data_IF_910396360035
#
_entry.id   IF_910396360035
#
_cell.length_a   1.000
_cell.length_b   1.000
_cell.length_c   1.000
_cell.angle_alpha   90.00
_cell.angle_beta   90.00
_cell.angle_gamma   90.00
#
_symmetry.space_group_name_H-M   'P 1'
#
loop_
_entity.id
_entity.type
_entity.pdbx_description
1 polymer ?
#
# COMPACT_ATOMS: atom_id res chain seq x y z
N UNK A 1 0.80 10.10 -7.35
CA UNK A 1 0.78 9.72 -5.65
C UNK A 1 0.45 10.91 -4.95
N UNK A 2 1.59 11.63 -4.84
CA UNK A 2 1.05 12.69 -4.15
C UNK A 2 -0.28 13.69 -3.78
N UNK A 3 -0.99 13.68 -5.69
CA UNK A 3 -2.14 14.12 -5.79
C UNK A 3 -3.30 13.30 -4.97
N UNK A 4 -3.01 11.73 -5.01
CA UNK A 4 -3.87 10.79 -4.59
C UNK A 4 -3.64 10.98 -3.09
N UNK A 5 -2.95 11.23 -2.31
CA UNK A 5 -2.29 10.93 -1.16
C UNK A 5 -3.71 12.39 -0.44
N UNK A 6 -3.04 14.09 -1.09
CA UNK A 6 -3.79 14.61 -1.01
C UNK A 6 -5.74 14.30 -0.99
N UNK A 7 -5.96 13.83 -2.23
CA UNK A 7 -7.22 13.89 -2.01
C UNK A 7 -7.80 12.56 -1.11
N UNK A 8 -7.33 12.07 -0.52
CA UNK A 8 -7.77 10.70 0.88
C UNK A 8 -7.35 11.44 1.97
N UNK A 9 -6.81 12.46 2.30
CA UNK A 9 -5.91 12.65 3.49
C UNK A 9 -6.24 12.41 4.82
N UNK A 10 -7.88 12.71 4.83
CA UNK A 10 -8.95 12.07 5.80
C UNK A 10 -8.51 10.40 6.55
N UNK A 11 -8.95 10.07 5.12
CA UNK A 11 -8.69 7.99 5.32
C UNK A 11 -7.07 8.29 5.46
N UNK A 12 -6.46 8.38 5.37
CA UNK A 12 -4.61 8.45 5.25
C UNK A 12 -4.65 8.47 7.03
N UNK A 13 -4.54 9.63 7.68
CA UNK A 13 -4.48 9.72 8.95
C UNK A 13 -5.07 8.85 9.78
N UNK A 14 -6.57 8.34 9.47
CA UNK A 14 -6.80 7.97 10.41
C UNK A 14 -6.97 6.48 10.32
N UNK A 15 -6.70 6.00 9.32
CA UNK A 15 -6.49 4.55 9.39
C UNK A 15 -5.29 3.89 8.40
N UNK A 16 -4.39 4.57 8.18
CA UNK A 16 -3.21 3.89 7.73
C UNK A 16 -2.31 4.76 8.53
N UNK A 17 -2.12 5.47 9.10
CA UNK A 17 -1.52 6.37 9.74
C UNK A 17 -1.72 6.78 11.45
N UNK A 18 -2.93 6.09 11.59
CA UNK A 18 -3.24 6.03 13.10
C UNK A 18 -3.48 7.41 13.70
N UNK A 19 -3.75 8.48 13.30
CA UNK A 19 -3.80 9.77 13.58
C UNK A 19 -2.57 10.51 13.91
N UNK A 20 -1.35 9.66 13.49
CA UNK A 20 0.15 10.30 13.38
C UNK A 20 -0.08 11.82 12.46
N UNK A 21 0.23 13.01 12.98
CA UNK A 21 0.24 14.10 12.01
C UNK A 21 1.77 13.79 11.86
N UNK A 22 3.13 13.19 12.38
CA UNK A 22 4.49 13.27 12.44
C UNK A 22 4.27 12.45 11.03
N UNK A 23 3.86 11.08 11.05
CA UNK A 23 4.07 10.08 9.52
C UNK A 23 3.59 10.54 8.66
N UNK A 24 2.12 11.43 8.72
CA UNK A 24 1.19 12.43 7.71
C UNK A 24 2.44 12.99 6.89
N UNK A 25 3.24 13.62 7.98
CA UNK A 25 4.13 14.75 7.26
C UNK A 25 5.20 14.20 6.54
N UNK A 26 6.16 12.95 7.30
CA UNK A 26 6.94 12.39 6.67
C UNK A 26 6.82 11.85 5.24
N UNK A 27 5.50 11.26 5.24
CA UNK A 27 5.08 10.76 3.83
C UNK A 27 4.76 11.84 2.88
N UNK A 28 4.07 12.95 3.34
CA UNK A 28 3.96 14.25 2.39
C UNK A 28 5.49 14.42 2.00
N UNK A 29 6.54 14.53 2.89
CA UNK A 29 7.60 14.89 2.38
C UNK A 29 8.26 14.17 0.92
N UNK A 30 8.47 12.82 1.68
CA UNK A 30 8.57 11.73 0.41
C UNK A 30 7.93 11.37 -0.63
N UNK A 31 6.56 11.66 -0.78
CA UNK A 31 5.91 11.77 -1.52
C UNK A 31 6.22 13.04 -2.75
N UNK A 32 6.78 14.49 -2.24
CA UNK A 32 7.11 16.17 -2.81
C UNK A 32 8.44 15.50 -3.42
N UNK A 33 9.26 14.65 -2.90
CA UNK A 33 11.06 14.39 -2.93
C UNK A 33 11.05 14.69 -5.29
N UNK A 34 11.85 15.57 -5.51
CA UNK A 34 12.03 15.15 -6.89
C UNK A 34 10.78 16.21 -7.41
N UNK A 35 10.34 16.62 -6.92
CA UNK A 35 8.82 18.00 -6.99
C UNK A 35 9.23 19.26 -6.71
N UNK A 36 9.43 18.97 -5.13
CA UNK A 36 10.02 20.69 -4.39
C UNK A 36 11.28 21.24 -5.20
N UNK A 37 11.21 22.36 -5.20
CA UNK A 37 12.09 23.32 -5.95
C UNK A 37 13.51 23.07 -5.47
N UNK A 38 13.84 22.58 -4.14
CA UNK A 38 15.36 22.53 -3.69
C UNK A 38 15.74 21.19 -3.45
N UNK A 39 14.89 19.42 -4.11
CA UNK A 39 15.05 18.45 -4.42
C UNK A 39 14.78 18.47 -5.90
N UNK A 40 14.17 19.55 -6.43
CA UNK A 40 14.04 19.23 -8.20
C UNK A 40 15.48 19.00 -8.99
N UNK A 41 16.25 19.25 -8.51
CA UNK A 41 18.04 19.15 -9.04
C UNK A 41 18.43 17.50 -8.74
N UNK A 42 18.06 17.93 -7.72
CA UNK A 42 19.00 16.72 -6.57
C UNK A 42 18.55 14.91 -7.04
N UNK A 43 16.98 15.00 -7.66
CA UNK A 43 16.52 13.75 -7.98
C UNK A 43 17.38 13.00 -8.95
N UNK A 44 18.26 13.45 -9.77
CA UNK A 44 18.64 13.07 -11.03
C UNK A 44 20.53 12.01 -10.41
N UNK A 45 20.61 12.59 -9.20
CA UNK A 45 21.97 12.15 -8.35
C UNK A 45 21.55 11.26 -7.28
N UNK A 46 20.76 11.05 -6.53
CA UNK A 46 20.94 10.12 -5.66
C UNK A 46 19.72 10.87 -4.81
N UNK A 47 19.15 9.54 -4.48
CA UNK A 47 17.58 9.70 -2.91
C UNK A 47 18.04 9.77 -2.04
N UNK A 48 18.32 10.46 -0.96
CA UNK A 48 18.38 10.42 0.39
C UNK A 48 17.66 8.91 1.19
N UNK A 49 18.15 8.77 1.61
CA UNK A 49 17.05 7.33 2.63
C UNK A 49 16.24 7.46 3.20
N UNK A 50 16.08 8.95 3.60
CA UNK A 50 14.30 9.40 4.32
C UNK A 50 13.94 9.63 3.73
N UNK A 51 13.59 9.78 1.95
CA UNK A 51 12.74 9.80 1.11
C UNK A 51 12.66 8.52 0.04
N UNK A 52 12.84 7.00 1.19
CA UNK A 52 12.68 5.91 0.24
C UNK A 52 11.85 5.29 0.83
N UNK A 53 11.08 4.63 -0.02
CA UNK A 53 9.85 3.59 0.08
C UNK A 53 10.28 2.87 1.05
N UNK A 54 9.84 3.12 2.20
CA UNK A 54 10.04 2.61 3.40
C UNK A 54 9.29 1.38 4.33
N UNK A 55 7.76 1.84 3.95
CA UNK A 55 6.46 1.21 4.31
C UNK A 55 5.95 0.88 3.61
N UNK A 56 4.56 0.20 4.96
CA UNK A 56 3.52 -0.58 4.38
C UNK A 56 2.55 0.85 3.47
N UNK A 57 2.18 2.19 3.97
CA UNK A 57 1.65 3.22 4.35
C UNK A 57 1.77 3.18 2.35
N UNK A 58 3.39 3.31 1.84
CA UNK A 58 3.83 4.11 0.81
C UNK A 58 3.09 2.78 -0.38
N UNK A 59 3.08 1.57 0.47
CA UNK A 59 2.14 0.45 -0.61
C UNK A 59 0.77 0.85 -0.93
N UNK A 60 0.11 1.22 0.20
CA UNK A 60 -0.94 1.85 -0.04
C UNK A 60 -1.63 2.71 -1.07
N UNK A 61 -0.25 3.37 -0.77
CA UNK A 61 -0.72 5.03 -2.13
C UNK A 61 -0.27 4.14 -3.17
N UNK A 62 0.36 3.63 -3.69
CA UNK A 62 0.70 3.13 -4.97
C UNK A 62 -0.84 2.37 -5.51
N UNK A 63 -0.80 1.46 -4.62
CA UNK A 63 -2.40 0.93 -4.72
C UNK A 63 -3.58 1.75 -5.22
N UNK A 64 -3.63 3.03 -4.48
CA UNK A 64 -4.82 3.81 -5.07
C UNK A 64 -4.36 4.82 -5.92
N UNK A 65 -3.10 5.01 -5.88
CA UNK A 65 -2.50 5.84 -7.17
C UNK A 65 -2.33 5.01 -8.33
N UNK A 66 -2.57 4.34 -9.02
CA UNK A 66 -2.79 3.08 -9.87
C UNK A 66 -3.88 2.71 -9.86
N UNK A 67 -4.70 2.54 -8.89
CA UNK A 67 -5.94 2.33 -8.94
C UNK A 67 -6.09 0.24 -9.32
N UNK A 68 -4.77 0.02 -8.57
CA UNK A 68 -4.29 -1.61 -8.65
C UNK A 68 -4.04 -2.13 -7.15
N UNK A 69 -4.62 -3.29 -6.99
CA UNK A 69 -4.00 -4.03 -5.92
C UNK A 69 -2.36 -4.08 -5.69
N UNK A 70 -2.00 -3.90 -4.48
CA UNK A 70 -0.57 -4.42 -4.41
C UNK A 70 -0.45 -5.58 -3.50
N UNK A 71 0.55 -6.65 -3.67
CA UNK A 71 0.53 -7.55 -2.51
C UNK A 71 2.14 -7.35 -2.03
N UNK A 72 2.39 -7.39 -1.26
CA UNK A 72 3.96 -6.97 -0.45
C UNK A 72 4.06 -8.02 0.77
N UNK A 73 5.55 -8.83 -0.17
CA UNK A 73 5.91 -9.81 0.44
C UNK A 73 7.56 -9.35 0.81
N UNK A 74 7.77 -9.79 2.05
CA UNK A 74 8.89 -9.85 2.94
C UNK A 74 9.54 -10.80 3.08
N UNK A 75 11.21 -10.67 2.88
CA UNK A 75 12.24 -11.53 3.61
C UNK A 75 13.43 -11.05 4.22
N UNK A 76 13.19 -11.46 5.51
CA UNK A 76 14.36 -10.51 6.82
C UNK A 76 14.44 -11.80 7.47
N UNK A 77 15.63 -11.37 8.32
CA UNK A 77 16.44 -12.40 9.07
C UNK A 77 16.01 -12.20 10.65
N UNK A 78 15.36 -10.96 10.66
CA UNK A 78 14.80 -11.05 12.64
C UNK A 78 13.51 -10.76 12.72
N UNK A 79 12.70 -9.90 11.49
CA UNK A 79 11.04 -9.48 11.57
C UNK A 79 10.81 -9.56 10.28
N UNK A 80 10.42 -10.84 9.80
CA UNK A 80 9.25 -10.72 8.64
C UNK A 80 8.35 -10.27 8.84
N UNK A 81 7.35 -9.07 8.22
CA UNK A 81 6.33 -8.83 8.55
C UNK A 81 5.36 -9.77 8.16
N UNK A 82 4.11 -10.32 8.38
CA UNK A 82 3.20 -11.27 7.08
C UNK A 82 2.97 -10.38 5.78
N UNK A 83 2.77 -11.07 4.92
CA UNK A 83 2.18 -10.66 3.65
C UNK A 83 1.26 -10.39 3.68
N UNK A 84 1.21 -8.61 3.01
CA UNK A 84 0.28 -7.88 2.39
C UNK A 84 -0.02 -7.73 1.67
N UNK A 85 -1.82 -7.95 1.69
CA UNK A 85 -2.61 -7.44 -0.05
C UNK A 85 -3.38 -6.21 0.46
N UNK A 86 -2.68 -4.72 -0.43
CA UNK A 86 -3.68 -3.78 -0.29
C UNK A 86 -4.09 -3.52 -1.46
N UNK A 87 -5.23 -3.12 -0.98
CA UNK A 87 -6.41 -2.49 -2.46
C UNK A 87 -6.67 -1.69 -2.08
N UNK A 88 -7.04 -1.04 -3.68
CA UNK A 88 -7.03 0.74 -3.90
C UNK A 88 -8.43 0.68 -2.79
N UNK A 89 -8.76 2.06 -2.04
CA UNK A 89 -9.43 2.48 -1.56
C UNK A 89 -10.47 2.98 -2.79
N UNK A 90 -10.03 3.21 -3.83
CA UNK A 90 -11.14 3.57 -4.70
C UNK A 90 -11.65 2.64 -5.75
N UNK A 91 -12.80 2.65 -6.46
CA UNK A 91 -13.11 1.39 -7.44
C UNK A 91 -12.24 1.78 -8.58
N UNK A 92 -11.93 0.69 -9.22
CA UNK A 92 -11.19 0.71 -10.33
C UNK A 92 -11.76 1.75 -11.74
N UNK A 93 -11.85 2.56 -12.16
CA UNK A 93 -12.59 3.48 -13.03
C UNK A 93 -12.56 3.14 -14.51
N UNK A 94 -10.89 1.99 -15.05
CA UNK A 94 -10.44 1.76 -16.36
C UNK A 94 -10.67 0.05 -16.36
N UNK A 95 -10.33 -0.54 -15.67
CA UNK A 95 -10.07 -2.03 -15.83
C UNK A 95 -10.85 -2.54 -14.71
N UNK A 96 -11.59 -3.71 -15.55
CA UNK A 96 -12.75 -4.39 -14.72
C UNK A 96 -12.09 -5.37 -13.50
N UNK A 97 -10.33 -5.66 -14.06
CA UNK A 97 -10.08 -6.95 -13.07
C UNK A 97 -8.46 -6.69 -13.44
N UNK A 98 -7.97 -5.59 -13.13
CA UNK A 98 -6.77 -5.33 -12.73
C UNK A 98 -5.69 -6.35 -12.37
N UNK A 99 -4.56 -6.90 -12.66
CA UNK A 99 -3.58 -7.56 -12.14
C UNK A 99 -2.95 -6.66 -10.93
N UNK A 100 -2.92 -7.59 -9.95
CA UNK A 100 -2.02 -6.97 -8.76
C UNK A 100 -0.20 -6.95 -9.06
N UNK A 101 -0.46 -5.61 -8.45
CA UNK A 101 1.50 -5.37 -8.72
C UNK A 101 1.79 -6.06 -7.53
N UNK A 102 2.95 -7.02 -7.99
CA UNK A 102 3.79 -7.60 -6.57
C UNK A 102 5.11 -7.10 -6.04
N UNK A 103 5.01 -6.58 -5.21
CA UNK A 103 6.56 -6.10 -4.32
C UNK A 103 7.18 -7.31 -3.38
N UNK A 104 8.86 -6.89 -3.45
CA UNK A 104 8.98 -8.26 -2.61
C UNK A 104 10.40 -7.38 -1.77
N UNK A 105 9.93 -7.31 -0.37
CA UNK A 105 11.09 -6.03 0.25
C UNK A 105 12.20 -7.06 0.64
N UNK A 106 13.57 -6.83 0.04
CA UNK A 106 14.35 -7.69 0.72
C UNK A 106 15.28 -6.58 1.58
N UNK A 107 15.94 -6.97 2.93
CA UNK A 107 16.64 -5.90 4.00
C UNK A 107 15.57 -4.36 3.47
N UNK A 108 16.30 -3.25 2.67
CA UNK A 108 15.32 -1.86 2.81
C UNK A 108 15.17 -1.41 1.29
N UNK A 109 15.05 -2.34 0.57
CA UNK A 109 15.15 -2.59 -0.90
C UNK A 109 13.61 -3.34 -1.56
N UNK A 110 12.46 -2.66 -2.22
CA UNK A 110 11.64 -2.87 -2.61
C UNK A 110 12.16 -3.82 -4.46
N UNK A 111 11.47 -4.61 -4.44
CA UNK A 111 11.59 -5.60 -6.16
C UNK A 111 10.66 -6.03 -6.56
N UNK A 112 10.33 -5.27 -7.78
CA UNK A 112 8.82 -5.91 -8.79
C UNK A 112 8.90 -7.25 -9.45
N UNK A 113 8.24 -7.46 -8.90
CA UNK A 113 7.88 -9.27 -9.18
C UNK A 113 7.14 -9.16 -10.18
N UNK A 114 7.13 -10.09 -11.55
CA UNK A 114 5.85 -10.51 -12.54
C UNK A 114 5.58 -12.67 -12.29
N UNK A 115 4.17 -12.39 -12.04
CA UNK A 115 4.19 -13.71 -12.27
C UNK A 115 4.25 -14.55 -13.35
N UNK A 116 4.09 -15.37 -13.22
CA UNK A 116 4.01 -16.59 -14.59
C UNK A 116 2.55 -16.88 -14.60
N UNK A 117 2.29 -16.60 -16.03
CA UNK A 117 0.86 -16.57 -16.21
C UNK A 117 0.06 -17.73 -15.73
N UNK A 118 1.22 -18.72 -16.16
CA UNK A 118 0.27 -20.77 -15.36
C UNK A 118 0.16 -20.77 -13.90
N UNK A 119 0.70 -19.64 -12.78
CA UNK A 119 0.42 -19.92 -11.42
C UNK A 119 -0.67 -19.29 -11.21
N UNK A 120 -1.67 -19.86 -10.62
CA UNK A 120 -2.48 -19.64 -9.62
C UNK A 120 -2.06 -19.53 -8.18
N UNK A 121 -2.47 -17.94 -7.96
CA UNK A 121 -1.94 -17.52 -6.35
C UNK A 121 -3.03 -17.32 -5.97
N UNK A 122 -3.20 -17.24 -4.53
CA UNK A 122 -3.83 -17.47 -3.58
C UNK A 122 -3.41 -15.62 -3.00
N UNK A 123 -4.12 -14.77 -2.51
CA UNK A 123 -3.60 -13.69 -2.20
C UNK A 123 -3.59 -13.48 -1.09
N UNK A 124 -2.59 -12.75 -0.24
CA UNK A 124 -2.73 -12.59 1.38
C UNK A 124 -3.84 -11.99 2.13
N UNK A 125 -4.41 -12.13 2.90
CA UNK A 125 -5.60 -12.09 3.64
C UNK A 125 -5.32 -9.91 3.38
N UNK A 126 -6.70 -9.69 2.96
CA UNK A 126 -6.60 -7.55 3.70
C UNK A 126 -6.60 -7.35 5.00
N UNK A 127 -5.53 -6.00 5.22
CA UNK A 127 -5.25 -5.99 6.80
C UNK A 127 -6.91 -5.60 7.14
N UNK A 128 -6.69 -5.58 8.48
CA UNK A 128 -8.23 -4.88 9.23
C UNK A 128 -8.01 -3.43 9.15
N UNK A 129 -7.24 -2.56 9.36
CA UNK A 129 -7.68 -1.33 8.96
C UNK A 129 -8.42 -0.81 7.99
N UNK A 130 -7.91 -1.69 6.99
CA UNK A 130 -8.50 -1.59 5.59
C UNK A 130 -10.00 -1.82 5.02
N UNK A 131 -10.42 -2.86 5.92
CA UNK A 131 -11.67 -3.16 6.28
C UNK A 131 -12.36 -1.85 6.77
N UNK A 132 -11.81 -1.80 8.06
CA UNK A 132 -12.23 -0.61 8.57
C UNK A 132 -12.54 0.59 7.82
N UNK A 133 -11.56 1.47 6.92
CA UNK A 133 -11.68 1.97 6.15
C UNK A 133 -12.70 1.96 4.97
N UNK A 134 -13.25 1.00 4.75
CA UNK A 134 -14.03 0.96 3.69
C UNK A 134 -15.64 0.29 4.29
N UNK A 135 -15.96 0.19 5.49
CA UNK A 135 -16.54 -0.03 6.07
C UNK A 135 -17.32 1.24 6.47
N UNK A 136 -16.50 2.44 6.55
CA UNK A 136 -16.64 4.01 7.16
C UNK A 136 -17.09 4.57 5.77
N UNK A 137 -16.35 4.46 4.53
CA UNK A 137 -16.88 4.53 3.57
C UNK A 137 -17.79 4.18 2.92
N UNK A 138 -18.41 3.21 3.28
CA UNK A 138 -19.70 2.52 2.87
C UNK A 138 -19.18 1.63 1.38
N UNK A 139 -17.37 1.29 1.34
CA UNK A 139 -17.69 0.53 -0.33
C UNK A 139 -17.34 -1.05 0.32
N UNK A 140 -17.55 -1.07 1.25
CA UNK A 140 -17.03 -2.42 1.77
C UNK A 140 -17.81 -3.74 1.22
N UNK A 141 -19.33 -3.79 0.77
CA UNK A 141 -20.20 -4.19 -0.25
C UNK A 141 -19.78 -4.26 -1.74
N UNK A 142 -19.79 -3.44 -2.38
CA UNK A 142 -18.60 -2.96 -3.17
C UNK A 142 -17.56 -3.95 -3.90
N UNK A 143 -16.45 -3.55 -2.52
CA UNK A 143 -15.15 -4.55 -3.06
C UNK A 143 -14.70 -5.96 -2.50
N UNK A 144 -15.82 -6.21 -2.20
CA UNK A 144 -16.46 -7.51 -2.05
C UNK A 144 -16.44 -8.60 -3.11
N UNK A 145 -17.50 -7.70 -4.26
CA UNK A 145 -17.96 -8.00 -5.55
C UNK A 145 -16.81 -8.01 -6.70
N UNK A 146 -15.85 -6.59 -6.80
CA UNK A 146 -15.13 -6.14 -7.42
C UNK A 146 -13.59 -7.10 -7.28
N UNK A 147 -13.30 -6.95 -6.11
CA UNK A 147 -12.17 -8.04 -6.29
C UNK A 147 -12.10 -9.52 -5.94
N UNK A 148 -13.63 -9.79 -5.89
CA UNK A 148 -13.42 -11.53 -5.93
C UNK A 148 -12.77 -12.25 -6.84
N UNK A 149 -12.53 -11.94 -7.92
CA UNK A 149 -11.45 -12.50 -9.06
C UNK A 149 -9.87 -12.95 -8.77
N UNK A 150 -9.27 -12.09 -7.64
CA UNK A 150 -8.62 -12.28 -6.84
C UNK A 150 -8.19 -13.69 -5.95
N UNK A 151 -8.90 -14.53 -5.80
CA UNK A 151 -9.08 -15.32 -4.89
C UNK A 151 -8.46 -15.37 -3.30
N UNK A 152 -8.83 -14.16 -2.70
CA UNK A 152 -7.82 -13.99 -1.70
C UNK A 152 -7.91 -14.39 -0.35
N UNK A 153 -6.99 -14.71 0.74
CA UNK A 153 -7.21 -15.35 1.75
C UNK A 153 -8.22 -14.70 2.46
N UNK A 154 -9.26 -15.44 3.36
CA UNK A 154 -10.24 -14.75 4.69
C UNK A 154 -8.95 -14.67 5.77
N UNK A 155 -9.08 -13.96 6.39
CA UNK A 155 -8.39 -13.66 8.08
C UNK A 155 -9.28 -14.73 8.82
N UNK A 156 -8.03 -15.10 9.26
CA UNK A 156 -8.51 -16.14 10.05
C UNK A 156 -9.00 -14.92 11.46
N UNK A 157 -10.34 -15.22 12.42
CA UNK A 157 -10.25 -14.80 13.37
C UNK A 157 -9.68 -14.86 14.24
N UNK A 158 -8.96 -13.47 14.58
CA UNK A 158 -7.82 -13.56 15.56
C UNK A 158 -6.26 -13.84 15.39
N UNK A 159 -6.34 -12.20 14.92
CA UNK A 159 -4.68 -11.46 15.02
C UNK A 159 -4.98 -10.16 14.79
N UNK A 160 -5.11 -9.60 15.60
CA UNK A 160 -4.84 -7.94 15.87
C UNK A 160 -3.40 -7.46 15.53
N UNK A 161 -2.77 -7.84 13.94
CA UNK A 161 -1.69 -6.97 14.01
C UNK A 161 -1.86 -5.33 13.90
N UNK A 162 -1.06 -5.05 14.54
CA UNK A 162 -1.00 -3.23 14.57
C UNK A 162 0.20 -3.37 13.81
N UNK A 163 0.22 -2.40 12.78
CA UNK A 163 1.97 -1.71 12.51
C UNK A 163 2.66 -1.56 13.76
N UNK A 164 4.23 -1.75 13.10
CA UNK A 164 5.02 -1.59 13.92
C UNK A 164 5.07 -0.08 14.10
N UNK A 165 5.13 0.44 14.79
CA UNK A 165 4.63 1.51 15.19
C UNK A 165 6.68 1.57 15.87
N UNK A 166 7.35 1.91 15.35
CA UNK A 166 8.89 2.52 15.61
C UNK A 166 8.99 3.94 16.21
#
# INVERSE_FOLDING_TARGET
MLATLYANTEVYKKYILFNSDEEYRRLIEAMEYGLAEDTKMVRYSFCPRKYWFDASTMAQIAADAFGRPVAVFETGNKHSSPPRFLLPLTTPSQNAKPSPMILHLVGNHYYSLVMKPSLRVEWPPVPLYHRQAWDEMQLSAHCKTTWRYLHIKKSKPKQTYYPDVL
#
